data_IF_501252846997
#
_entry.id   IF_501252846997
#
_cell.length_a   1.000
_cell.length_b   1.000
_cell.length_c   1.000
_cell.angle_alpha   90.00
_cell.angle_beta   90.00
_cell.angle_gamma   90.00
#
_symmetry.space_group_name_H-M   'P 1'
#
loop_
_entity.id
_entity.type
_entity.pdbx_description
1 polymer ?
#
# COMPACT_ATOMS: atom_id res chain seq x y z
N UNK A 1 80.37 4.24 47.80
CA UNK A 1 79.94 2.98 48.30
C UNK A 1 78.77 2.88 47.89
N UNK A 2 78.10 2.54 46.84
CA UNK A 2 76.61 2.19 46.60
C UNK A 2 75.92 2.97 46.54
N UNK A 3 75.73 3.75 45.46
CA UNK A 3 74.26 4.65 44.96
C UNK A 3 73.28 3.88 44.40
N UNK A 4 71.67 3.87 44.78
CA UNK A 4 71.16 3.11 44.57
C UNK A 4 70.25 4.43 43.90
N UNK A 5 69.81 3.95 42.05
CA UNK A 5 68.94 4.58 41.18
C UNK A 5 67.59 4.60 41.58
N UNK A 6 67.22 5.51 41.84
CA UNK A 6 65.22 5.37 41.59
C UNK A 6 65.09 5.79 40.64
N UNK A 7 64.24 4.60 39.85
CA UNK A 7 63.49 5.09 38.47
C UNK A 7 62.17 5.52 38.75
N UNK A 8 62.13 6.57 38.00
CA UNK A 8 60.46 7.35 37.75
C UNK A 8 60.07 6.44 36.47
N UNK A 9 58.43 5.83 37.16
CA UNK A 9 57.57 5.73 35.96
C UNK A 9 56.59 6.41 35.77
N UNK A 10 57.09 6.82 34.61
CA UNK A 10 56.05 7.67 34.08
C UNK A 10 54.96 6.94 33.68
N UNK A 11 53.24 7.60 33.80
CA UNK A 11 52.20 6.90 33.04
C UNK A 11 51.80 7.57 32.12
N UNK A 12 51.93 7.20 30.48
CA UNK A 12 51.22 7.70 29.47
C UNK A 12 49.52 7.16 29.62
N UNK A 13 48.80 7.88 30.04
CA UNK A 13 47.38 8.31 29.41
C UNK A 13 47.37 8.68 28.06
N UNK A 14 47.21 7.30 27.12
CA UNK A 14 46.75 7.51 25.97
C UNK A 14 45.33 7.98 25.92
N UNK A 15 44.98 9.19 25.63
CA UNK A 15 43.30 9.28 25.23
C UNK A 15 42.48 8.80 24.33
N UNK A 16 41.93 7.51 24.44
CA UNK A 16 41.45 7.53 22.73
C UNK A 16 40.25 8.32 22.53
N UNK A 17 40.38 9.35 21.51
CA UNK A 17 39.57 10.10 20.37
C UNK A 17 38.85 9.35 20.24
N UNK A 18 37.42 8.73 20.62
CA UNK A 18 36.68 8.31 19.81
C UNK A 18 35.69 8.90 18.72
N UNK A 19 36.29 9.39 17.60
CA UNK A 19 36.23 9.89 16.40
C UNK A 19 34.58 9.24 16.06
N UNK A 20 33.42 9.36 16.63
CA UNK A 20 32.14 8.83 15.95
C UNK A 20 32.25 9.95 15.01
N UNK A 21 32.30 9.11 13.44
CA UNK A 21 31.83 10.03 12.07
C UNK A 21 30.69 9.83 12.63
N UNK A 22 29.76 10.84 12.30
CA UNK A 22 28.43 11.38 11.99
C UNK A 22 28.54 10.57 10.34
N UNK A 23 27.84 9.54 10.43
CA UNK A 23 28.05 9.16 8.61
C UNK A 23 26.70 9.95 8.46
N UNK A 24 27.01 11.11 7.42
CA UNK A 24 25.92 12.11 6.87
C UNK A 24 24.76 11.63 6.23
N UNK A 25 23.70 11.82 6.91
CA UNK A 25 22.40 11.32 6.06
C UNK A 25 22.46 11.45 4.78
N UNK A 26 22.38 10.59 3.73
CA UNK A 26 22.71 10.60 2.03
C UNK A 26 21.11 11.26 2.06
N UNK A 27 20.67 12.63 1.71
CA UNK A 27 19.83 12.61 0.88
C UNK A 27 19.26 11.26 0.02
N UNK A 28 18.33 11.23 -0.01
CA UNK A 28 17.23 10.63 -1.17
C UNK A 28 17.55 10.71 -2.84
N UNK A 29 18.29 10.35 -3.01
CA UNK A 29 18.77 10.03 -4.40
C UNK A 29 17.82 9.78 -5.77
N UNK A 30 16.84 9.36 -5.69
CA UNK A 30 15.98 8.01 -6.17
C UNK A 30 15.90 6.87 -6.10
N UNK A 31 17.38 6.26 -5.74
CA UNK A 31 17.56 4.64 -5.52
C UNK A 31 16.38 4.07 -4.21
N UNK A 32 16.53 3.05 -4.38
CA UNK A 32 15.67 2.17 -3.29
C UNK A 32 15.61 1.23 -3.32
N UNK A 33 15.40 0.51 -1.90
CA UNK A 33 16.34 -0.90 -1.32
C UNK A 33 14.86 -1.52 -0.85
N UNK A 34 14.33 -3.07 -1.06
CA UNK A 34 13.56 -3.58 -0.57
C UNK A 34 14.01 -4.15 0.46
N UNK A 35 13.96 -3.86 1.79
CA UNK A 35 13.89 -4.83 3.09
C UNK A 35 12.57 -5.38 3.29
N UNK A 36 13.10 -6.60 4.52
CA UNK A 36 11.81 -7.00 5.14
C UNK A 36 12.14 -7.19 6.61
N UNK A 37 10.77 -7.17 6.65
CA UNK A 37 10.76 -7.15 8.60
C UNK A 37 9.93 -8.56 8.46
N UNK A 38 10.17 -8.88 10.26
CA UNK A 38 9.85 -10.24 10.37
C UNK A 38 9.53 -10.04 11.67
N UNK A 39 8.75 -11.16 12.17
CA UNK A 39 7.89 -10.78 13.15
C UNK A 39 7.47 -12.93 13.53
N UNK A 40 8.18 -13.59 14.98
CA UNK A 40 8.01 -14.39 15.05
C UNK A 40 6.66 -14.80 15.01
N UNK A 41 5.62 -14.22 15.35
CA UNK A 41 4.80 -14.38 15.47
C UNK A 41 3.35 -13.36 15.64
N UNK A 42 2.19 -13.72 15.27
CA UNK A 42 1.02 -12.84 15.18
C UNK A 42 -0.19 -13.12 15.57
N UNK A 43 -1.05 -12.66 16.51
CA UNK A 43 -2.07 -13.17 16.35
C UNK A 43 -3.42 -12.10 15.78
N UNK A 44 -4.35 -12.45 14.98
CA UNK A 44 -5.10 -11.59 14.08
C UNK A 44 -6.23 -11.64 14.74
N UNK A 45 -6.86 -10.59 14.44
CA UNK A 45 -8.21 -9.98 15.25
C UNK A 45 -9.25 -10.82 15.23
N UNK A 46 -8.93 -12.29 14.51
CA UNK A 46 -10.23 -13.53 14.83
C UNK A 46 -9.57 -14.18 15.55
N UNK A 47 -8.29 -14.04 16.13
CA UNK A 47 -7.76 -14.95 17.32
C UNK A 47 -7.00 -16.05 17.13
N UNK A 48 -7.11 -16.14 15.83
CA UNK A 48 -5.95 -17.05 14.88
C UNK A 48 -4.16 -16.92 14.92
N UNK A 49 -3.18 -17.48 15.59
CA UNK A 49 -1.93 -17.51 15.33
C UNK A 49 -0.84 -17.59 13.41
N UNK A 50 -1.12 -16.76 12.99
CA UNK A 50 0.52 -16.78 12.10
C UNK A 50 1.83 -16.94 12.59
N UNK A 51 2.59 -17.96 12.19
CA UNK A 51 3.77 -17.67 12.67
C UNK A 51 4.63 -17.41 11.46
N UNK A 52 6.07 -16.83 11.70
CA UNK A 52 7.31 -16.00 10.72
C UNK A 52 6.66 -15.40 9.90
N UNK A 53 5.73 -14.40 10.27
CA UNK A 53 5.14 -13.37 9.62
C UNK A 53 6.13 -12.62 9.09
N UNK A 54 5.91 -12.46 7.64
CA UNK A 54 6.77 -11.06 6.78
C UNK A 54 6.28 -10.41 6.15
N UNK A 55 6.85 -8.91 5.96
CA UNK A 55 6.53 -7.94 5.14
C UNK A 55 7.55 -6.97 4.52
N UNK A 56 7.40 -6.78 3.23
CA UNK A 56 8.29 -6.29 2.21
C UNK A 56 8.34 -4.72 3.22
N UNK A 57 9.29 -3.82 3.08
CA UNK A 57 8.96 -2.24 3.51
C UNK A 57 10.23 -1.63 2.27
N UNK A 58 10.18 -0.48 2.18
CA UNK A 58 11.18 0.30 1.55
C UNK A 58 11.07 1.80 2.49
N UNK A 59 12.27 2.25 2.67
CA UNK A 59 12.23 3.83 3.07
C UNK A 59 12.40 5.04 1.83
N UNK A 60 12.50 6.08 2.34
CA UNK A 60 12.93 7.47 1.98
C UNK A 60 13.15 8.66 3.04
N UNK A 61 14.25 8.71 2.69
CA UNK A 61 14.68 9.97 3.36
C UNK A 61 15.33 9.39 4.84
N UNK A 62 15.26 10.38 5.94
CA UNK A 62 16.32 9.89 7.08
C UNK A 62 14.75 10.31 8.35
N UNK A 63 15.26 9.48 9.34
CA UNK A 63 14.61 10.01 10.41
C UNK A 63 15.24 10.57 11.53
N UNK A 64 14.56 11.31 12.25
CA UNK A 64 15.38 12.67 12.78
C UNK A 64 15.60 11.90 14.27
N UNK A 65 16.41 12.68 15.24
CA UNK A 65 16.72 11.69 16.34
C UNK A 65 15.57 12.44 17.32
N UNK A 66 14.59 12.83 17.46
CA UNK A 66 13.13 12.64 18.16
C UNK A 66 12.25 11.42 17.54
N UNK A 67 12.45 10.84 16.54
CA UNK A 67 11.49 9.95 15.48
C UNK A 67 10.45 10.40 15.52
N UNK A 68 10.17 11.58 15.33
CA UNK A 68 8.68 12.38 15.26
C UNK A 68 8.06 13.09 13.47
N UNK A 69 9.43 12.82 12.46
CA UNK A 69 8.91 13.29 11.25
C UNK A 69 8.68 11.80 10.55
N UNK A 70 8.23 10.70 10.53
CA UNK A 70 8.07 9.75 9.86
C UNK A 70 6.59 9.94 9.15
N UNK A 71 6.39 9.71 8.27
CA UNK A 71 4.85 9.28 7.32
C UNK A 71 5.18 7.95 6.51
N UNK A 72 4.01 7.50 6.88
CA UNK A 72 3.56 5.83 6.69
C UNK A 72 2.70 5.55 5.38
N UNK A 73 3.33 5.25 4.29
CA UNK A 73 2.39 4.93 2.79
C UNK A 73 1.76 3.54 2.58
N UNK A 74 0.65 2.91 3.18
CA UNK A 74 0.08 1.89 3.07
C UNK A 74 -0.23 1.44 1.33
N UNK A 75 -0.35 0.59 0.79
CA UNK A 75 -0.57 0.29 -0.79
C UNK A 75 -2.16 0.06 -0.88
N UNK A 76 -2.72 0.22 -1.86
CA UNK A 76 -3.92 0.20 -2.57
C UNK A 76 -4.10 -1.38 -2.94
N UNK A 77 -5.32 -1.72 -3.16
CA UNK A 77 -5.81 -3.09 -3.42
C UNK A 77 -4.36 -4.34 -4.45
N UNK A 78 -4.46 -3.54 -5.38
CA UNK A 78 -3.01 -4.28 -6.18
C UNK A 78 -1.78 -3.45 -6.31
N UNK A 79 -1.34 -2.84 -5.35
CA UNK A 79 -0.65 -2.42 -4.93
C UNK A 79 0.89 -3.19 -4.54
N UNK A 80 1.81 -2.20 -3.82
CA UNK A 80 2.94 -2.99 -3.12
C UNK A 80 3.73 -1.85 -2.40
N UNK A 81 4.52 -2.15 -1.83
CA UNK A 81 5.25 -1.54 -1.17
C UNK A 81 5.81 0.02 -1.84
N UNK A 82 6.58 0.08 -2.90
CA UNK A 82 6.97 0.43 -4.07
C UNK A 82 6.41 1.50 -4.43
N UNK A 83 6.78 2.49 -3.72
CA UNK A 83 5.43 4.03 -2.93
C UNK A 83 6.43 5.18 -4.26
N UNK A 84 7.81 5.06 -4.48
CA UNK A 84 8.82 6.46 -5.06
C UNK A 84 10.44 5.42 -5.46
N UNK A 85 11.14 6.47 -6.28
CA UNK A 85 11.91 5.84 -7.07
C UNK A 85 11.96 4.44 -7.46
N UNK A 86 13.30 3.92 -8.12
CA UNK A 86 13.18 3.16 -9.01
C UNK A 86 14.50 2.02 -7.88
N UNK A 87 14.55 0.55 -8.10
CA UNK A 87 15.34 0.03 -7.58
C UNK A 87 16.47 -0.54 -8.50
N UNK A 88 16.35 0.02 -9.99
CA UNK A 88 17.49 -0.07 -10.95
C UNK A 88 17.75 1.36 -11.63
N UNK A 89 18.40 1.72 -12.21
CA UNK A 89 18.20 2.71 -13.15
C UNK A 89 17.43 2.58 -14.59
N UNK A 90 17.35 1.38 -14.52
CA UNK A 90 16.47 0.67 -15.86
C UNK A 90 15.39 0.48 -15.75
N UNK A 91 14.90 0.10 -14.52
CA UNK A 91 13.38 0.16 -14.32
C UNK A 91 12.74 1.04 -14.96
N UNK A 92 11.22 0.39 -15.79
CA UNK A 92 10.77 1.25 -16.61
C UNK A 92 9.76 2.03 -16.07
N UNK A 93 9.54 2.08 -14.73
CA UNK A 93 8.71 3.12 -13.91
C UNK A 93 9.10 3.33 -12.84
N UNK A 94 9.07 4.61 -12.07
CA UNK A 94 9.51 4.59 -10.35
C UNK A 94 8.29 3.89 -9.52
N UNK A 95 8.35 4.21 -8.23
CA UNK A 95 7.19 3.89 -7.49
C UNK A 95 5.55 4.48 -7.71
N UNK A 96 4.94 3.94 -7.54
CA UNK A 96 3.06 4.92 -7.69
C UNK A 96 2.88 5.95 -7.30
N UNK A 97 3.52 6.56 -6.38
CA UNK A 97 3.43 7.89 -5.93
C UNK A 97 4.84 8.90 -5.81
N UNK A 98 5.79 8.48 -6.89
CA UNK A 98 7.09 8.86 -6.98
C UNK A 98 6.92 10.78 -7.70
N UNK A 99 5.91 11.11 -8.09
CA UNK A 99 5.68 12.79 -8.34
C UNK A 99 5.08 13.06 -7.26
N UNK A 100 4.92 12.44 -5.96
CA UNK A 100 4.60 13.45 -4.56
C UNK A 100 5.55 12.95 -3.71
N UNK A 101 6.61 11.97 -3.60
CA UNK A 101 7.36 11.68 -2.62
C UNK A 101 9.10 11.64 -3.24
N UNK A 102 9.66 12.52 -2.39
CA UNK A 102 10.77 12.47 -2.91
C UNK A 102 11.75 14.02 -2.51
N UNK A 103 12.63 14.61 -2.78
CA UNK A 103 13.46 16.01 -2.10
C UNK A 103 12.46 17.10 -3.06
N UNK A 104 11.76 17.92 -1.93
CA UNK A 104 11.38 19.40 -2.62
C UNK A 104 9.61 18.55 -2.99
N UNK A 105 9.05 17.66 -3.28
CA UNK A 105 8.23 17.14 -3.33
C UNK A 105 7.06 17.34 -2.26
N UNK A 106 5.48 17.20 -2.72
CA UNK A 106 4.37 17.40 -1.79
C UNK A 106 5.06 16.33 -0.04
N UNK A 107 5.67 15.24 -0.15
CA UNK A 107 6.03 14.45 0.89
C UNK A 107 7.65 14.83 0.70
N UNK A 108 8.10 15.48 1.49
CA UNK A 108 9.51 15.98 1.01
C UNK A 108 10.28 15.37 1.63
N UNK A 109 10.92 14.03 1.16
CA UNK A 109 12.43 13.44 1.80
C UNK A 109 13.07 14.12 2.36
N UNK A 110 13.62 15.31 1.96
CA UNK A 110 14.52 16.00 3.06
C UNK A 110 13.95 16.59 4.67
N UNK A 111 12.86 16.79 4.42
CA UNK A 111 11.95 16.52 5.95
C UNK A 111 11.28 15.82 6.71
N UNK A 112 10.88 14.69 6.07
CA UNK A 112 10.31 13.80 6.47
C UNK A 112 10.78 12.27 6.05
N UNK A 113 11.03 11.53 7.12
CA UNK A 113 10.90 9.84 7.20
C UNK A 113 9.98 8.85 6.21
N UNK A 114 9.86 8.69 5.25
CA UNK A 114 8.83 8.10 4.82
C UNK A 114 9.00 6.47 4.33
N UNK A 115 8.12 5.94 5.08
CA UNK A 115 8.14 4.31 5.30
C UNK A 115 6.80 3.69 4.27
N UNK A 116 7.46 2.97 3.59
CA UNK A 116 6.02 2.44 2.66
C UNK A 116 6.08 0.38 2.87
N UNK A 117 4.99 -0.34 3.09
CA UNK A 117 4.81 -1.70 3.26
C UNK A 117 3.54 -2.31 2.85
N UNK A 118 4.44 -3.91 2.39
CA UNK A 118 3.48 -4.57 2.07
C UNK A 118 2.48 -5.31 3.01
N UNK A 119 0.87 -5.46 2.95
CA UNK A 119 0.27 -5.78 3.72
C UNK A 119 0.44 -6.75 3.52
N UNK A 120 -0.21 -7.72 4.96
CA UNK A 120 -0.54 -9.13 4.74
C UNK A 120 -1.58 -9.61 3.45
N UNK A 121 -0.91 -10.69 2.66
CA UNK A 121 -2.33 -11.53 1.83
C UNK A 121 -2.00 -10.08 0.40
N UNK A 122 -0.72 -9.59 0.45
CA UNK A 122 -0.43 -9.08 -1.02
C UNK A 122 -0.20 -9.75 -2.27
N UNK A 123 -1.02 -9.05 -3.25
CA UNK A 123 -1.54 -10.35 -4.21
C UNK A 123 -0.37 -10.40 -4.89
N UNK A 124 0.48 -9.73 -5.30
CA UNK A 124 1.94 -9.88 -6.00
C UNK A 124 2.88 -10.66 -5.62
N UNK A 125 2.03 -11.97 -5.11
CA UNK A 125 3.45 -12.73 -4.16
C UNK A 125 4.34 -13.53 -5.20
N UNK A 126 4.27 -13.26 -6.61
CA UNK A 126 5.39 -13.40 -7.37
C UNK A 126 6.55 -12.82 -8.15
N UNK A 127 5.85 -11.33 -7.33
CA UNK A 127 6.87 -10.29 -7.82
C UNK A 127 8.03 -10.47 -6.85
N UNK A 128 9.67 -10.39 -7.24
CA UNK A 128 10.78 -10.78 -6.46
C UNK A 128 10.69 -9.63 -4.95
N UNK A 129 10.22 -8.55 -5.83
CA UNK A 129 10.15 -6.70 -4.96
C UNK A 129 9.31 -7.29 -3.96
N UNK A 130 8.41 -8.26 -3.68
CA UNK A 130 7.45 -8.34 -2.90
C UNK A 130 7.17 -9.44 -1.65
N UNK A 131 7.31 -8.98 -0.73
CA UNK A 131 7.55 -9.78 0.76
C UNK A 131 6.11 -9.88 1.80
N UNK A 132 5.42 -10.80 1.90
CA UNK A 132 4.05 -11.01 2.70
C UNK A 132 4.36 -11.96 2.98
N UNK A 133 2.88 -12.59 4.08
CA UNK A 133 2.55 -13.63 4.48
C UNK A 133 1.26 -13.45 4.01
N UNK A 134 0.93 -15.15 3.52
CA UNK A 134 -0.44 -15.32 3.06
C UNK A 134 -0.96 -16.56 2.87
N UNK A 135 -1.80 -16.43 1.93
CA UNK A 135 -2.45 -18.24 1.44
C UNK A 135 -1.39 -18.59 0.60
N UNK A 136 -0.20 -18.05 0.13
CA UNK A 136 0.71 -18.63 -0.72
C UNK A 136 2.02 -18.83 0.31
N UNK A 137 2.06 -18.64 1.02
CA UNK A 137 3.02 -18.81 2.56
C UNK A 137 3.06 -20.02 2.91
N UNK A 138 4.37 -20.97 2.76
CA UNK A 138 4.73 -22.48 3.29
C UNK A 138 3.95 -22.06 4.85
N UNK A 139 3.32 -23.34 5.63
CA UNK A 139 2.84 -23.16 6.27
C UNK A 139 4.11 -24.54 7.47
N UNK A 140 4.63 -23.80 8.33
CA UNK A 140 5.74 -24.33 8.76
C UNK A 140 5.37 -25.59 9.58
N UNK A 141 4.07 -25.96 9.82
CA UNK A 141 3.47 -27.27 10.45
C UNK A 141 3.10 -28.40 9.74
N UNK A 142 2.79 -27.91 8.25
CA UNK A 142 2.74 -28.83 7.24
C UNK A 142 3.97 -28.90 5.90
N UNK A 143 4.80 -27.92 5.83
CA UNK A 143 5.41 -27.58 4.77
C UNK A 143 4.90 -27.97 3.35
N UNK A 144 3.24 -27.47 3.49
CA UNK A 144 2.78 -27.03 2.42
C UNK A 144 2.45 -25.64 2.60
N UNK A 145 2.16 -24.67 1.38
CA UNK A 145 1.36 -23.68 1.51
C UNK A 145 0.31 -23.48 2.34
N UNK A 146 -0.47 -22.63 2.92
CA UNK A 146 -1.44 -22.73 3.53
C UNK A 146 -2.81 -22.49 2.90
N UNK A 147 -2.60 -22.00 1.33
CA UNK A 147 -3.78 -22.44 0.80
C UNK A 147 -5.14 -21.34 1.01
N UNK A 148 -6.09 -22.25 1.08
CA UNK A 148 -7.62 -21.17 1.60
C UNK A 148 -7.07 -21.74 3.03
N UNK A 149 -6.60 -22.42 3.79
CA UNK A 149 -6.49 -22.63 5.37
C UNK A 149 -6.02 -21.60 6.03
N UNK A 150 -5.22 -20.50 5.49
CA UNK A 150 -4.60 -19.15 5.69
C UNK A 150 -5.89 -18.73 6.88
N UNK A 151 -5.24 -17.88 8.57
CA UNK A 151 -6.50 -17.17 8.74
C UNK A 151 -6.96 -16.01 7.98
N UNK A 152 -8.42 -15.95 8.16
CA UNK A 152 -8.82 -15.01 7.59
C UNK A 152 -7.81 -13.37 8.22
N UNK A 153 -7.73 -12.50 7.33
CA UNK A 153 -7.16 -11.17 7.79
C UNK A 153 -7.82 -9.59 7.56
N UNK A 154 -7.89 -8.84 8.55
CA UNK A 154 -8.35 -7.32 8.20
C UNK A 154 -7.68 -6.63 7.60
N UNK A 155 -7.63 -5.68 7.01
CA UNK A 155 -6.75 -4.23 7.41
C UNK A 155 -5.84 -3.93 8.43
N UNK A 156 -6.19 -4.21 9.18
CA UNK A 156 -6.44 -3.96 11.16
C UNK A 156 -5.15 -4.39 11.97
N UNK A 157 -5.05 -5.89 10.55
CA UNK A 157 -4.02 -6.66 11.16
C UNK A 157 -3.01 -6.16 10.68
N UNK A 158 -2.97 -5.81 9.12
CA UNK A 158 -1.31 -5.71 8.52
C UNK A 158 -1.31 -4.67 9.32
N UNK A 159 -2.44 -3.43 9.88
CA UNK A 159 -1.70 -2.56 10.46
C UNK A 159 -1.28 -2.49 11.63
N UNK A 160 -1.30 -3.90 12.62
CA UNK A 160 -0.77 -4.16 13.66
C UNK A 160 0.47 -4.70 13.55
N UNK A 161 0.70 -5.41 12.38
CA UNK A 161 2.28 -5.91 11.61
C UNK A 161 3.01 -4.28 11.24
N UNK A 162 2.61 -3.40 10.85
CA UNK A 162 3.13 -2.55 10.29
C UNK A 162 3.74 -1.86 11.34
N UNK A 163 2.91 -1.51 12.53
CA UNK A 163 3.25 -0.66 13.51
C UNK A 163 4.45 -1.37 14.60
N UNK A 164 4.48 -3.13 14.12
CA UNK A 164 5.68 -3.24 15.41
C UNK A 164 6.71 -3.24 14.10
N UNK A 165 6.73 -2.68 12.91
CA UNK A 165 7.83 -2.52 11.90
C UNK A 165 8.22 -1.08 12.00
N UNK A 166 7.27 -0.23 12.43
CA UNK A 166 7.51 0.85 12.78
C UNK A 166 8.03 1.33 13.84
N UNK A 167 7.92 0.60 14.86
CA UNK A 167 8.28 0.79 16.06
C UNK A 167 10.01 0.47 16.42
N UNK A 168 10.45 -0.78 15.22
CA UNK A 168 11.59 -1.49 15.25
C UNK A 168 12.09 -0.45 14.57
N UNK A 169 12.21 0.43 13.60
CA UNK A 169 12.80 2.03 13.08
C UNK A 169 13.04 2.69 13.97
N UNK A 170 12.40 2.52 15.37
CA UNK A 170 12.88 3.99 16.35
C UNK A 170 11.69 4.82 16.47
N UNK A 171 10.57 4.78 14.81
CA UNK A 171 9.59 5.88 14.58
C UNK A 171 8.35 6.08 16.22
N UNK A 172 8.65 6.95 16.70
CA UNK A 172 7.99 7.47 18.30
C UNK A 172 6.66 8.01 17.35
N UNK A 173 6.31 9.12 16.46
CA UNK A 173 5.27 9.58 15.87
C UNK A 173 5.44 9.51 14.51
N UNK A 174 3.46 9.33 13.85
CA UNK A 174 3.82 9.63 12.79
C UNK A 174 3.24 11.12 12.14
N UNK A 175 3.96 11.89 11.49
CA UNK A 175 3.56 13.22 11.07
C UNK A 175 2.03 12.85 10.23
N UNK A 176 2.28 11.86 9.26
CA UNK A 176 0.64 10.88 9.20
C UNK A 176 1.04 9.80 8.20
N UNK A 177 -0.51 9.36 8.07
CA UNK A 177 -0.40 8.21 7.73
C UNK A 177 -0.96 8.35 6.00
N UNK A 178 -0.82 8.08 4.65
CA UNK A 178 -1.13 8.54 3.88
C UNK A 178 -1.22 7.37 2.37
N UNK A 179 -2.59 7.27 2.47
CA UNK A 179 -2.97 5.96 1.29
C UNK A 179 -3.85 6.11 0.39
N UNK A 180 -3.98 5.39 -0.61
CA UNK A 180 -4.86 5.58 -1.77
C UNK A 180 -5.98 4.28 -1.47
N UNK A 181 -7.55 4.23 -1.61
CA UNK A 181 -8.36 3.12 -1.58
C UNK A 181 -7.85 2.23 -0.49
N UNK A 182 -7.51 1.05 -0.66
CA UNK A 182 -7.17 0.22 0.04
C UNK A 182 -6.24 0.50 1.18
N UNK A 183 -5.28 1.44 0.86
CA UNK A 183 -4.49 2.01 1.62
C UNK A 183 -5.17 2.41 2.41
N UNK A 184 -5.71 3.72 2.05
CA UNK A 184 -6.87 5.21 2.51
C UNK A 184 -7.46 4.29 3.60
N UNK A 185 -8.15 3.09 3.87
CA UNK A 185 -9.00 2.55 4.58
C UNK A 185 -7.46 2.06 5.82
N UNK A 186 -6.43 0.91 5.32
CA UNK A 186 -5.41 1.38 6.07
C UNK A 186 -4.82 2.80 7.16
N UNK A 187 -4.89 3.51 6.19
CA UNK A 187 -4.77 4.84 7.02
C UNK A 187 -5.33 5.30 7.72
N UNK A 188 -7.23 5.35 8.08
CA UNK A 188 -7.69 5.29 8.50
C UNK A 188 -8.04 4.51 10.08
N UNK A 189 -7.87 3.21 9.79
CA UNK A 189 -7.00 2.13 10.79
C UNK A 189 -6.15 2.50 11.83
N UNK A 190 -5.19 3.06 10.84
CA UNK A 190 -4.22 3.61 12.14
C UNK A 190 -4.40 4.81 12.81
N UNK A 191 -5.11 5.39 12.25
CA UNK A 191 -5.56 6.61 12.92
C UNK A 191 -6.09 6.47 14.20
N UNK A 192 -7.33 5.30 13.98
CA UNK A 192 -8.14 4.65 15.14
C UNK A 192 -7.57 3.86 15.95
N UNK A 193 -6.29 2.77 15.84
CA UNK A 193 -6.15 2.17 16.55
C UNK A 193 -4.61 2.94 17.33
N UNK A 194 -4.39 3.46 16.78
CA UNK A 194 -3.07 4.51 17.46
C UNK A 194 -3.25 6.17 17.30
N UNK A 195 -4.08 7.03 18.18
CA UNK A 195 -4.85 8.25 18.15
C UNK A 195 -3.51 9.07 18.78
N UNK A 196 -2.72 8.65 19.46
CA UNK A 196 -1.43 9.10 20.26
C UNK A 196 -0.33 9.18 19.32
N UNK A 197 -0.21 8.03 18.21
CA UNK A 197 0.88 7.69 17.76
C UNK A 197 0.79 9.09 16.49
N UNK A 198 -0.83 8.78 15.32
CA UNK A 198 -1.07 9.56 14.20
C UNK A 198 -1.26 10.61 14.63
N UNK A 199 -0.58 11.59 13.77
CA UNK A 199 -0.99 13.31 14.13
C UNK A 199 -1.57 13.68 12.67
N UNK A 200 -1.86 12.39 11.69
CA UNK A 200 -2.63 13.47 10.36
C UNK A 200 -2.87 11.74 9.44
N UNK A 201 -4.28 12.05 9.04
CA UNK A 201 -4.27 10.97 8.05
C UNK A 201 -4.51 12.08 6.51
N UNK A 202 -4.23 11.26 5.56
CA UNK A 202 -4.50 11.51 4.01
C UNK A 202 -5.25 10.46 3.66
N UNK A 203 -6.47 10.85 3.32
CA UNK A 203 -7.17 9.60 2.97
C UNK A 203 -7.57 9.89 1.65
N UNK A 204 -6.71 8.91 0.64
CA UNK A 204 -7.10 9.06 -1.07
C UNK A 204 -8.09 8.27 -2.00
N UNK A 205 -9.01 8.80 -2.02
CA UNK A 205 -9.84 7.55 -2.87
C UNK A 205 -10.71 6.66 -1.91
N UNK A 206 -10.90 7.05 -1.42
CA UNK A 206 -11.53 5.66 -0.04
C UNK A 206 -13.03 5.73 0.19
N UNK A 207 -13.60 4.74 0.91
CA UNK A 207 -15.05 5.00 1.50
C UNK A 207 -15.22 5.67 2.43
N UNK A 208 -14.33 6.14 3.72
CA UNK A 208 -14.43 7.34 4.68
C UNK A 208 -13.96 6.10 6.06
N UNK A 209 -15.19 5.52 6.46
CA UNK A 209 -15.26 4.93 7.68
C UNK A 209 -15.27 3.80 8.04
N UNK A 210 -16.40 3.14 6.68
CA UNK A 210 -16.85 1.80 6.08
C UNK A 210 -16.93 1.48 4.78
N UNK A 211 -17.00 0.31 5.00
CA UNK A 211 -17.17 0.10 3.67
C UNK A 211 -19.09 -0.05 3.40
N UNK A 212 -19.05 0.05 2.04
CA UNK A 212 -20.37 0.43 1.49
C UNK A 212 -21.18 -1.25 0.84
N UNK A 213 -22.40 -1.79 1.39
CA UNK A 213 -22.54 -2.74 0.90
C UNK A 213 -22.82 -3.00 -0.50
N UNK A 214 -22.69 -2.12 -1.37
CA UNK A 214 -21.87 -1.87 -2.68
C UNK A 214 -20.96 -2.21 -3.40
N UNK A 215 -19.86 -2.04 -2.63
CA UNK A 215 -18.69 -2.43 -2.74
C UNK A 215 -18.59 -3.70 -2.23
N UNK A 216 -19.32 -4.38 -1.14
CA UNK A 216 -18.56 -5.49 -0.63
C UNK A 216 -19.25 -6.63 -1.91
N UNK A 217 -20.63 -6.12 -2.81
CA UNK A 217 -20.87 -6.53 -3.87
C UNK A 217 -19.80 -6.88 -5.23
N UNK A 218 -19.07 -5.32 -5.38
CA UNK A 218 -18.31 -5.67 -6.56
C UNK A 218 -16.91 -6.47 -6.00
N UNK A 219 -16.56 -6.70 -4.71
CA UNK A 219 -15.01 -6.72 -4.60
C UNK A 219 -15.68 -8.82 -4.95
N UNK A 220 -16.79 -9.20 -4.87
CA UNK A 220 -16.88 -10.31 -4.95
C UNK A 220 -17.38 -10.52 -6.38
N UNK A 221 -17.47 -9.80 -6.75
CA UNK A 221 -17.47 -9.55 -8.68
C UNK A 221 -16.39 -9.55 -9.10
N UNK A 222 -15.24 -9.23 -8.54
CA UNK A 222 -13.84 -9.07 -8.62
C UNK A 222 -12.96 -10.34 -8.92
N UNK A 223 -13.38 -11.06 -7.97
CA UNK A 223 -13.02 -12.25 -7.55
C UNK A 223 -13.71 -13.60 -7.96
N UNK A 224 -14.70 -13.37 -8.46
CA UNK A 224 -15.80 -14.66 -8.92
C UNK A 224 -14.94 -15.04 -10.22
N UNK A 225 -14.17 -14.03 -11.28
CA UNK A 225 -13.95 -15.28 -12.56
C UNK A 225 -12.75 -15.93 -12.33
N UNK A 226 -11.79 -15.85 -10.68
CA UNK A 226 -10.87 -16.59 -10.45
C UNK A 226 -11.86 -17.92 -9.51
N UNK A 227 -12.58 -18.28 -8.97
CA UNK A 227 -13.77 -18.94 -8.38
C UNK A 227 -14.10 -19.90 -8.99
N UNK A 228 -14.45 -19.56 -10.41
CA UNK A 228 -15.10 -20.25 -11.16
C UNK A 228 -14.05 -20.78 -12.95
N UNK A 229 -12.83 -20.39 -12.50
CA UNK A 229 -11.79 -21.20 -13.31
C UNK A 229 -11.58 -22.87 -12.64
N UNK A 230 -11.66 -23.79 -13.50
CA UNK A 230 -11.70 -25.03 -13.02
C UNK A 230 -9.81 -25.36 -12.46
N UNK A 231 -9.22 -24.76 -12.52
CA UNK A 231 -7.44 -24.56 -12.26
C UNK A 231 -7.47 -24.22 -11.13
N UNK A 232 -8.31 -23.43 -10.69
CA UNK A 232 -8.38 -22.90 -8.83
C UNK A 232 -8.45 -23.76 -7.79
N UNK A 233 -9.38 -24.66 -8.62
CA UNK A 233 -9.90 -25.99 -7.27
C UNK A 233 -9.97 -25.66 -6.23
N UNK A 234 -10.95 -25.04 -5.52
CA UNK A 234 -11.14 -24.53 -4.05
C UNK A 234 -10.00 -23.88 -3.51
N UNK A 235 -8.91 -23.42 -4.38
CA UNK A 235 -7.74 -22.94 -3.88
C UNK A 235 -6.55 -23.63 -3.55
N UNK A 236 -6.42 -25.24 -4.10
CA UNK A 236 -5.67 -26.27 -3.98
C UNK A 236 -5.17 -26.40 -5.36
N UNK A 237 -4.67 -25.12 -5.83
CA UNK A 237 -3.42 -25.67 -6.89
C UNK A 237 -2.00 -25.07 -7.16
N UNK A 238 -1.75 -24.97 -5.78
CA UNK A 238 0.06 -24.38 -5.76
C UNK A 238 0.73 -25.92 -5.98
N UNK A 239 1.83 -25.87 -7.18
CA UNK A 239 2.53 -26.76 -7.34
C UNK A 239 0.89 -27.60 -8.48
N UNK A 240 0.61 -27.10 -8.87
CA UNK A 240 0.08 -27.83 -10.44
C UNK A 240 -0.53 -26.27 -10.94
N UNK A 241 -1.25 -26.68 -12.14
CA UNK A 241 -2.20 -26.06 -12.93
C UNK A 241 -3.22 -24.68 -12.33
N UNK A 242 -2.12 -23.89 -12.73
CA UNK A 242 -2.81 -21.97 -11.36
C UNK A 242 -3.51 -22.17 -12.36
N UNK A 243 -4.71 -21.47 -12.20
CA UNK A 243 -5.88 -20.36 -12.11
C UNK A 243 -5.41 -19.11 -13.06
N UNK A 244 -4.34 -18.98 -13.76
CA UNK A 244 -4.20 -17.50 -14.86
C UNK A 244 -4.99 -17.04 -15.42
N UNK A 245 -6.28 -17.90 -16.15
CA UNK A 245 -7.30 -17.21 -17.05
C UNK A 245 -8.18 -16.28 -15.80
N UNK A 246 -8.40 -17.29 -14.97
CA UNK A 246 -9.17 -16.35 -13.77
C UNK A 246 -9.11 -15.64 -13.30
N UNK A 247 -7.49 -15.51 -12.98
CA UNK A 247 -6.86 -13.98 -12.28
C UNK A 247 -6.41 -12.83 -13.74
N UNK A 248 -6.55 -13.45 -14.49
CA UNK A 248 -6.36 -12.39 -16.03
C UNK A 248 -7.73 -11.84 -15.90
N UNK A 249 -9.20 -12.14 -15.65
CA UNK A 249 -10.23 -12.02 -16.17
C UNK A 249 -10.58 -10.93 -14.56
N UNK A 250 -10.20 -11.45 -13.44
CA UNK A 250 -10.28 -10.94 -12.26
C UNK A 250 -9.80 -9.67 -12.89
N UNK A 251 -8.96 -9.55 -12.66
CA UNK A 251 -7.80 -8.17 -13.42
C UNK A 251 -8.25 -7.18 -14.06
N UNK A 252 -8.93 -7.93 -15.30
CA UNK A 252 -9.77 -7.12 -16.11
C UNK A 252 -10.84 -6.51 -15.90
N UNK A 253 -11.77 -6.78 -14.62
CA UNK A 253 -12.51 -6.51 -13.88
C UNK A 253 -12.54 -5.35 -13.09
N UNK A 254 -11.39 -5.47 -11.92
CA UNK A 254 -10.75 -4.56 -11.22
C UNK A 254 -10.18 -3.39 -12.25
N UNK A 255 -9.78 -3.74 -13.26
CA UNK A 255 -9.22 -2.36 -14.19
C UNK A 255 -10.64 -1.45 -14.59
N UNK A 256 -11.40 -2.04 -15.01
CA UNK A 256 -12.73 -1.60 -15.95
C UNK A 256 -13.39 -0.80 -14.91
N UNK A 257 -13.47 -1.38 -13.61
CA UNK A 257 -14.80 -0.72 -12.73
C UNK A 257 -13.56 0.78 -11.55
N UNK A 258 -12.31 0.47 -11.91
CA UNK A 258 -11.48 0.92 -11.83
C UNK A 258 -11.40 2.58 -12.36
N UNK A 259 -12.15 2.33 -13.69
CA UNK A 259 -11.73 3.69 -14.44
C UNK A 259 -13.51 4.24 -14.99
N UNK A 260 -13.21 5.42 -15.13
CA UNK A 260 -14.35 6.38 -15.82
C UNK A 260 -14.70 5.98 -16.83
N UNK A 261 -16.06 6.65 -17.34
CA UNK A 261 -16.80 6.35 -19.24
C UNK A 261 -15.87 7.72 -19.99
N UNK A 262 -15.03 8.83 -19.66
CA UNK A 262 -14.43 9.54 -19.84
C UNK A 262 -13.00 8.93 -20.13
N UNK A 263 -12.57 8.59 -19.45
CA UNK A 263 -11.06 7.73 -19.65
C UNK A 263 -11.60 6.79 -20.75
N UNK A 264 -12.27 6.06 -20.84
CA UNK A 264 -12.59 4.95 -22.12
C UNK A 264 -12.97 6.19 -23.74
N UNK A 265 -13.45 6.60 -23.30
CA UNK A 265 -14.11 7.67 -24.55
C UNK A 265 -12.73 8.32 -24.93
N UNK A 266 -12.01 8.77 -24.10
CA UNK A 266 -11.02 9.72 -24.68
C UNK A 266 -9.65 8.70 -25.06
N UNK A 267 -9.56 7.60 -24.63
CA UNK A 267 -8.06 6.49 -25.31
C UNK A 267 -8.79 5.69 -26.12
N UNK A 268 -9.67 5.34 -26.33
CA UNK A 268 -10.25 4.52 -27.37
C UNK A 268 -11.33 4.97 -28.01
N UNK A 269 -12.06 5.90 -27.71
CA UNK A 269 -13.43 5.81 -28.23
C UNK A 269 -14.13 4.72 -29.41
N UNK A 270 -15.11 4.30 -30.08
CA UNK A 270 -15.35 3.17 -30.46
C UNK A 270 -14.68 2.50 -31.62
N UNK A 271 -12.99 2.40 -31.57
CA UNK A 271 -12.11 1.82 -32.42
C UNK A 271 -12.08 0.12 -32.04
N UNK A 272 -11.91 -0.19 -33.52
CA UNK A 272 -11.82 -1.88 -33.41
C UNK A 272 -10.00 -2.13 -33.29
N UNK A 273 -9.47 -3.23 -32.51
CA UNK A 273 -8.05 -3.12 -31.83
C UNK A 273 -7.68 -3.69 -33.17
N UNK A 274 -8.50 -4.14 -34.54
CA UNK A 274 -7.55 -4.42 -35.74
C UNK A 274 -8.54 -3.71 -36.99
N UNK A 275 -7.90 -2.52 -37.59
CA UNK A 275 -8.87 -1.73 -38.51
C UNK A 275 -9.38 -2.79 -39.55
N UNK A 276 -8.71 -3.83 -40.60
CA UNK A 276 -9.23 -4.66 -40.86
C UNK A 276 -10.27 -5.64 -40.58
N UNK A 277 -10.50 -6.05 -39.11
CA UNK A 277 -11.71 -6.46 -38.70
C UNK A 277 -12.63 -5.68 -37.78
N UNK A 278 -14.10 -6.13 -38.69
CA UNK A 278 -14.86 -5.25 -38.31
C UNK A 278 -15.46 -6.95 -37.02
N UNK A 279 -15.62 -6.10 -35.83
CA UNK A 279 -16.50 -6.79 -35.01
C UNK A 279 -17.78 -6.96 -35.14
N UNK A 280 -18.45 -6.28 -36.50
CA UNK A 280 -19.86 -7.03 -36.28
C UNK A 280 -20.00 -7.94 -37.57
N UNK A 281 -18.51 -8.18 -38.46
CA UNK A 281 -18.23 -9.16 -39.37
C UNK A 281 -18.23 -10.86 -38.80
N UNK A 282 -17.46 -11.11 -37.15
CA UNK A 282 -17.20 -12.23 -36.96
C UNK A 282 -17.01 -11.96 -35.66
N UNK A 283 -17.52 -13.02 -34.63
CA UNK A 283 -17.16 -13.03 -33.24
C UNK A 283 -16.06 -12.89 -32.39
N UNK A 284 -15.30 -13.41 -33.32
CA UNK A 284 -13.46 -13.16 -32.38
C UNK A 284 -13.24 -11.87 -32.79
N UNK A 285 -14.04 -10.97 -33.86
CA UNK A 285 -13.27 -9.95 -33.44
C UNK A 285 -13.74 -8.55 -32.60
N UNK A 286 -12.70 -7.96 -32.19
CA UNK A 286 -12.97 -7.44 -30.53
C UNK A 286 -12.51 -5.73 -31.01
N UNK A 287 -13.07 -4.66 -29.79
CA UNK A 287 -12.84 -3.25 -29.90
C UNK A 287 -11.42 -3.06 -29.37
N UNK A 288 -11.15 -2.39 -29.20
CA UNK A 288 -9.66 -1.65 -28.84
C UNK A 288 -9.42 -1.78 -27.48
N UNK A 289 -10.66 -1.53 -26.65
CA UNK A 289 -10.46 -1.56 -25.45
C UNK A 289 -10.45 -2.77 -24.50
N UNK A 290 -11.29 -3.92 -25.43
CA UNK A 290 -11.50 -5.61 -25.36
C UNK A 290 -10.00 -6.07 -25.10
N UNK A 291 -9.06 -5.80 -26.10
CA UNK A 291 -7.81 -6.29 -26.41
C UNK A 291 -7.53 -6.09 -25.80
N UNK A 292 -7.01 -4.26 -25.66
CA UNK A 292 -5.71 -3.59 -24.13
C UNK A 292 -6.42 -4.40 -23.00
N UNK A 293 -7.44 -4.81 -22.34
CA UNK A 293 -8.03 -5.22 -20.64
C UNK A 293 -7.90 -6.37 -20.47
N UNK A 294 -7.77 -7.24 -21.95
CA UNK A 294 -7.12 -8.43 -21.82
C UNK A 294 -5.96 -8.85 -22.05
N UNK A 295 -5.06 -7.95 -22.65
CA UNK A 295 -3.66 -7.94 -22.70
C UNK A 295 -3.39 -7.76 -21.19
N UNK A 296 -3.93 -6.69 -20.62
CA UNK A 296 -2.82 -5.72 -19.77
C UNK A 296 -3.37 -7.22 -18.25
N UNK A 297 -4.84 -7.66 -18.28
CA UNK A 297 -5.22 -8.47 -17.52
C UNK A 297 -4.47 -9.28 -17.58
N UNK A 298 -3.77 -10.23 -18.48
CA UNK A 298 -3.10 -11.26 -19.11
C UNK A 298 -1.67 -11.30 -18.39
N UNK A 299 -0.85 -10.01 -18.65
CA UNK A 299 0.62 -9.86 -18.68
C UNK A 299 0.68 -9.64 -17.22
N UNK A 300 -0.46 -9.14 -16.40
CA UNK A 300 -0.23 -8.81 -14.82
C UNK A 300 -0.71 -10.33 -13.94
N UNK A 301 -1.46 -10.87 -14.45
CA UNK A 301 -1.64 -12.32 -13.53
C UNK A 301 -0.26 -13.07 -13.52
N UNK A 302 0.54 -12.56 -14.33
CA UNK A 302 1.96 -13.63 -14.29
C UNK A 302 2.59 -12.95 -12.47
N UNK A 303 2.34 -11.75 -12.08
CA UNK A 303 3.06 -11.91 -10.83
C UNK A 303 1.80 -11.97 -9.34
N UNK A 304 0.54 -12.18 -9.67
CA UNK A 304 -0.66 -12.27 -8.87
C UNK A 304 -0.66 -13.89 -8.55
N UNK A 305 -1.04 -13.94 -7.51
CA UNK A 305 -1.44 -14.93 -6.92
C UNK A 305 -3.46 -15.20 -6.22
N UNK A 306 -3.87 -16.29 -6.71
CA UNK A 306 -5.12 -16.16 -6.84
C UNK A 306 -5.84 -16.26 -5.36
N UNK A 307 -5.55 -16.74 -4.36
CA UNK A 307 -5.74 -16.73 -3.20
C UNK A 307 -5.62 -15.77 -2.67
N UNK A 308 -4.55 -15.34 -2.64
CA UNK A 308 -4.28 -14.05 -2.02
C UNK A 308 -4.78 -12.94 -2.71
N UNK A 309 -5.88 -12.77 -3.76
CA UNK A 309 -6.40 -11.95 -4.10
C UNK A 309 -7.75 -11.83 -3.90
N UNK A 310 -8.16 -13.61 -3.62
CA UNK A 310 -9.54 -13.26 -2.94
C UNK A 310 -8.92 -13.19 -1.12
N UNK A 311 -7.87 -13.13 -0.48
CA UNK A 311 -7.90 -13.24 0.70
C UNK A 311 -8.11 -11.66 1.28
N UNK A 312 -7.23 -10.67 -0.02
CA UNK A 312 -6.90 -8.90 0.02
C UNK A 312 -8.53 -8.33 0.11
N UNK A 313 -9.52 -9.36 -0.87
CA UNK A 313 -11.10 -8.68 -1.21
C UNK A 313 -11.72 -9.40 0.04
N UNK A 314 -10.99 -9.84 1.08
CA UNK A 314 -11.86 -10.03 2.01
C UNK A 314 -11.87 -8.88 3.04
N UNK A 315 -10.51 -8.58 2.83
CA UNK A 315 -9.69 -7.78 3.81
C UNK A 315 -10.88 -6.27 4.14
N UNK A 316 -10.65 -6.09 2.20
CA UNK A 316 -11.28 -5.09 2.42
C UNK A 316 -12.87 -5.42 2.62
N UNK A 317 -13.43 -6.09 2.37
CA UNK A 317 -15.05 -6.10 2.55
C UNK A 317 -15.19 -6.33 4.25
N UNK A 318 -14.22 -6.45 5.52
CA UNK A 318 -14.30 -6.34 6.63
C UNK A 318 -13.72 -5.24 7.32
N UNK A 319 -13.64 -3.86 6.49
CA UNK A 319 -13.17 -2.86 6.90
C UNK A 319 -14.87 -1.96 7.01
N UNK A 320 -14.41 -1.93 8.79
CA UNK A 320 -14.91 -1.09 9.50
C UNK A 320 -14.62 -0.55 10.92
N UNK A 321 -14.80 0.73 10.71
CA UNK A 321 -14.22 1.65 11.86
C UNK A 321 -14.84 1.37 13.39
N UNK A 322 -16.51 1.16 12.52
CA UNK A 322 -17.37 1.18 13.97
C UNK A 322 -17.46 2.69 14.88
N UNK A 323 -16.90 2.71 16.27
CA UNK A 323 -17.25 3.26 17.13
C UNK A 323 -15.76 3.89 17.53
N UNK A 324 -14.53 3.27 16.96
CA UNK A 324 -13.02 3.56 17.11
C UNK A 324 -12.89 5.08 16.00
N UNK A 325 -13.61 5.41 15.07
CA UNK A 325 -13.75 6.40 15.06
C UNK A 325 -13.81 7.86 15.86
N UNK A 326 -14.84 7.49 17.07
CA UNK A 326 -14.45 8.50 18.50
C UNK A 326 -13.05 8.65 19.04
N UNK A 327 -12.71 7.52 18.79
CA UNK A 327 -10.99 7.39 19.51
C UNK A 327 -10.45 8.28 18.58
N UNK A 328 -10.70 8.68 17.05
CA UNK A 328 -9.26 9.11 16.80
C UNK A 328 -8.91 11.00 17.10
N UNK A 329 -7.77 11.35 16.96
CA UNK A 329 -7.61 12.54 17.26
C UNK A 329 -7.01 13.13 16.23
N UNK A 330 -6.29 12.37 15.08
CA UNK A 330 -5.18 12.54 13.44
C UNK A 330 -6.44 13.73 12.84
N UNK A 331 -6.00 15.12 12.59
CA UNK A 331 -6.28 15.23 11.73
C UNK A 331 -6.24 14.79 10.17
N UNK A 332 -7.78 15.04 9.42
CA UNK A 332 -7.50 14.15 8.15
C UNK A 332 -8.00 15.00 7.03
N UNK A 333 -7.27 15.04 5.90
CA UNK A 333 -7.28 14.93 4.40
C UNK A 333 -7.75 14.52 3.44
N UNK A 334 -9.14 14.41 3.59
CA UNK A 334 -10.02 13.60 2.19
C UNK A 334 -9.57 13.88 0.62
N UNK A 335 -9.08 13.42 -0.05
CA UNK A 335 -9.03 13.71 -1.27
C UNK A 335 -9.45 12.46 -2.74
N UNK A 336 -10.93 12.63 -2.35
CA UNK A 336 -11.69 12.16 -3.36
C UNK A 336 -10.94 12.19 -4.72
N UNK A 337 -11.39 11.46 -5.80
CA UNK A 337 -11.71 11.45 -7.56
C UNK A 337 -13.00 11.76 -7.88
N UNK A 338 -13.20 13.30 -8.77
CA UNK A 338 -14.58 13.60 -9.58
C UNK A 338 -15.12 12.51 -9.96
N UNK A 339 -14.43 11.81 -10.69
CA UNK A 339 -14.94 10.64 -11.75
C UNK A 339 -15.00 9.33 -11.23
N UNK A 340 -14.95 8.58 -9.76
CA UNK A 340 -14.34 8.21 -8.71
C UNK A 340 -16.19 7.28 -9.02
N UNK A 341 -15.81 5.88 -9.35
CA UNK A 341 -17.17 5.26 -9.61
C UNK A 341 -17.29 3.70 -8.66
N UNK A 342 -15.90 3.67 -7.60
CA UNK A 342 -15.78 2.89 -6.32
C UNK A 342 -16.46 3.53 -5.30
N UNK A 343 -15.35 4.91 -5.22
CA UNK A 343 -15.90 5.63 -3.65
C UNK A 343 -16.05 7.02 -4.33
N UNK A 344 -17.52 6.98 -4.64
CA UNK A 344 -17.94 8.56 -5.30
C UNK A 344 -17.33 9.51 -4.38
N UNK A 345 -17.27 10.69 -4.51
CA UNK A 345 -16.69 12.13 -4.22
C UNK A 345 -17.81 12.17 -2.63
N UNK A 346 -18.74 11.73 -2.80
CA UNK A 346 -20.24 12.40 -1.50
C UNK A 346 -19.61 11.10 -0.36
N UNK A 347 -18.57 10.09 -0.60
CA UNK A 347 -18.69 9.68 0.84
C UNK A 347 -18.15 9.99 1.54
N UNK A 348 -16.70 10.47 0.87
CA UNK A 348 -15.84 11.31 1.43
C UNK A 348 -16.04 12.61 2.44
N UNK A 349 -16.82 13.40 1.54
CA UNK A 349 -17.57 14.42 1.95
C UNK A 349 -18.38 14.09 3.43
N UNK A 350 -19.59 13.00 3.29
CA UNK A 350 -19.92 12.86 4.27
C UNK A 350 -19.42 12.11 5.26
N UNK A 351 -18.43 11.74 5.02
CA UNK A 351 -17.00 10.94 6.23
C UNK A 351 -16.58 12.26 7.10
N UNK A 352 -16.01 13.46 6.23
CA UNK A 352 -15.70 14.87 6.80
C UNK A 352 -16.15 15.49 7.47
N UNK A 353 -17.90 15.36 6.71
CA UNK A 353 -18.83 16.04 7.86
C UNK A 353 -19.51 15.30 8.84
N UNK A 354 -18.88 14.10 9.19
CA UNK A 354 -19.63 13.16 10.42
C UNK A 354 -18.57 13.41 11.14
N UNK A 355 -17.15 13.57 10.93
CA UNK A 355 -16.04 13.88 11.59
C UNK A 355 -16.31 15.04 12.26
N UNK A 356 -15.94 16.05 11.57
CA UNK A 356 -16.38 17.51 12.28
C UNK A 356 -17.57 17.60 13.00
N UNK A 357 -18.79 17.38 12.93
CA UNK A 357 -19.91 17.16 13.76
C UNK A 357 -19.25 15.77 15.14
N UNK A 358 -18.53 15.51 15.48
CA UNK A 358 -17.98 14.94 16.84
C UNK A 358 -16.55 15.34 16.94
N UNK A 359 -16.23 16.89 16.78
CA UNK A 359 -15.32 17.92 17.03
C UNK A 359 -14.19 17.62 16.30
N UNK A 360 -14.21 16.65 15.17
CA UNK A 360 -12.45 16.69 14.68
C UNK A 360 -12.40 17.64 13.77
N UNK A 361 -11.10 17.35 13.16
CA UNK A 361 -10.57 18.84 12.10
C UNK A 361 -10.76 17.52 10.96
N UNK A 362 -11.47 17.80 9.73
CA UNK A 362 -10.97 17.28 8.42
C UNK A 362 -11.34 18.47 7.13
N UNK A 363 -10.86 18.19 6.23
CA UNK A 363 -10.61 19.04 4.87
C UNK A 363 -10.53 17.86 3.75
N UNK A 364 -11.47 18.86 2.74
CA UNK A 364 -11.77 17.86 1.94
C UNK A 364 -10.79 18.94 0.09
N UNK A 365 -10.15 17.68 -0.33
CA UNK A 365 -9.75 18.44 -1.71
C UNK A 365 -9.41 17.31 -2.81
N UNK A 366 -10.90 17.75 -3.92
CA UNK A 366 -11.19 16.82 -4.71
C UNK A 366 -10.23 17.16 -5.73
N UNK A 367 -10.01 15.73 -6.64
CA UNK A 367 -8.88 15.31 -7.65
C UNK A 367 -9.94 15.84 -8.86
N UNK A 368 -9.87 16.62 -9.93
CA UNK A 368 -10.84 17.11 -10.71
C UNK A 368 -10.06 16.16 -11.94
N UNK A 369 -10.77 15.03 -12.45
CA UNK A 369 -10.17 14.68 -13.76
C UNK A 369 -11.10 13.17 -13.81
N UNK A 370 -10.84 12.61 -14.98
CA UNK A 370 -11.76 11.39 -15.67
C UNK A 370 -11.18 10.55 -15.87
N UNK A 371 -10.17 10.14 -14.96
CA UNK A 371 -9.48 8.77 -14.59
C UNK A 371 -10.22 8.06 -13.99
N UNK A 372 -11.70 8.11 -12.95
CA UNK A 372 -12.26 7.69 -12.23
C UNK A 372 -11.30 7.14 -10.72
N UNK A 373 -11.31 5.89 -10.24
CA UNK A 373 -10.79 5.94 -9.21
C UNK A 373 -9.14 5.46 -9.19
N UNK A 374 -8.74 5.33 -10.34
CA UNK A 374 -7.33 5.32 -10.25
C UNK A 374 -6.76 6.81 -10.35
N UNK A 375 -7.68 8.09 -10.39
CA UNK A 375 -6.96 9.02 -10.50
C UNK A 375 -6.43 9.67 -8.86
N UNK A 376 -6.52 8.95 -8.14
CA UNK A 376 -6.20 8.78 -6.77
C UNK A 376 -4.71 8.05 -6.93
N UNK A 377 -4.54 7.23 -7.80
CA UNK A 377 -3.03 6.56 -8.02
C UNK A 377 -2.11 7.52 -8.58
N UNK A 378 -2.61 7.88 -9.87
CA UNK A 378 -2.05 8.39 -11.31
C UNK A 378 -1.87 9.46 -11.06
N UNK A 379 -3.01 10.06 -10.38
CA UNK A 379 -3.00 11.87 -10.69
C UNK A 379 -3.02 12.48 -9.30
N UNK A 380 -2.79 11.86 -8.25
CA UNK A 380 -2.55 12.68 -7.09
C UNK A 380 -1.57 14.08 -6.88
N UNK A 381 -0.69 13.96 -7.50
CA UNK A 381 -0.32 15.11 -7.88
C UNK A 381 -1.16 16.26 -7.63
N UNK A 382 -1.92 16.33 -8.44
CA UNK A 382 -2.97 17.58 -8.47
C UNK A 382 -3.48 18.07 -7.38
N UNK A 383 -3.63 17.25 -6.11
CA UNK A 383 -3.66 17.98 -4.92
C UNK A 383 -2.31 17.64 -4.34
N UNK A 384 -1.68 17.72 -4.98
CA UNK A 384 0.05 18.31 -4.17
C UNK A 384 0.65 19.35 -3.22
N UNK A 385 -0.13 20.41 -3.40
CA UNK A 385 -0.01 21.84 -2.98
C UNK A 385 -1.10 21.70 -1.56
N UNK A 386 -1.98 21.24 -2.00
CA UNK A 386 -2.94 20.48 -0.77
C UNK A 386 -2.63 19.69 0.63
N UNK A 387 -1.86 18.96 0.03
CA UNK A 387 -0.85 17.76 0.61
C UNK A 387 -0.10 18.24 1.22
N UNK A 388 0.96 19.20 0.70
CA UNK A 388 2.03 19.81 1.01
C UNK A 388 1.41 20.53 2.43
N UNK A 389 0.49 21.88 2.09
CA UNK A 389 -0.40 23.22 3.33
C UNK A 389 -0.77 21.68 4.27
N UNK A 390 -1.29 20.39 3.97
CA UNK A 390 -2.04 19.87 5.14
C UNK A 390 -0.54 19.54 5.99
N UNK A 391 0.21 18.88 5.49
CA UNK A 391 1.90 18.35 6.37
C UNK A 391 2.31 19.34 6.97
N UNK A 392 2.23 20.30 6.67
CA UNK A 392 3.07 22.08 7.34
C UNK A 392 2.28 22.40 8.32
N UNK A 393 0.90 22.16 8.81
CA UNK A 393 0.24 22.82 9.90
C UNK A 393 0.37 21.93 10.96
#
# INVERSE_FOLDING_TARGET
MRATAAVARGRWMLAALLFWAAAGASAYDGAVEKKVFTLPTYTTVGGKTIVNVRVGYETYGTLNAAGDNAIFIPHFFTGSSHAAGKYKPTDAAPGYWDPIIGAGKPIDTDKYFVISADALTNLNTKDPNVATTGPATVNPNTGKPYGMTFPVVAYRDSVRVHKALVDSLGVKKLRAVAGASGGSMQAMEWGALYPDVVERVIHVVGPGFDITPYVVEMLDVWVMPIRLDPKWNNGDYYGKDEPVTGVAHALKVVTITARAHGWAEKTFGYKWADAAKDPGAEMGNVFAIEDTLNKTGAARAATVDANSMIYTAKANTLYNLGDDVKKMKAKILFVPAKSDLIFPPELSQRAAERYRAQGGVAEVAVIDGDGGHLDGVLNVAKQGEAIRAFLAR
#
